data_IF_416870483129
#
_entry.id   IF_416870483129
#
_cell.length_a   1.000
_cell.length_b   1.000
_cell.length_c   1.000
_cell.angle_alpha   90.00
_cell.angle_beta   90.00
_cell.angle_gamma   90.00
#
_symmetry.space_group_name_H-M   'P 1'
#
loop_
_entity.id
_entity.type
_entity.pdbx_description
1 polymer ?
#
# COMPACT_ATOMS: atom_id res chain seq x y z
N UNK A 1 14.90 -3.91 -28.22
CA UNK A 1 14.42 -3.68 -26.27
C UNK A 1 14.28 -1.90 -25.47
N UNK A 2 14.69 -0.80 -26.22
CA UNK A 2 14.22 0.37 -26.32
C UNK A 2 13.03 0.76 -25.84
N UNK A 3 11.96 0.23 -26.82
CA UNK A 3 10.59 0.41 -26.42
C UNK A 3 9.49 -0.24 -25.47
N UNK A 4 10.41 -1.56 -25.37
CA UNK A 4 9.44 -2.65 -24.22
C UNK A 4 10.08 -1.49 -22.37
N UNK A 5 11.27 -0.75 -22.29
CA UNK A 5 11.66 0.49 -21.18
C UNK A 5 10.66 1.07 -21.60
N UNK A 6 10.43 1.96 -22.54
CA UNK A 6 9.71 3.26 -22.53
C UNK A 6 8.25 2.69 -22.38
N UNK A 7 7.69 1.73 -23.11
CA UNK A 7 6.42 1.30 -22.61
C UNK A 7 6.40 1.38 -21.11
N UNK A 8 7.21 0.18 -20.00
CA UNK A 8 7.02 0.41 -18.61
C UNK A 8 7.56 1.46 -18.07
N UNK A 9 8.44 2.71 -18.37
CA UNK A 9 8.84 3.77 -18.14
C UNK A 9 7.33 4.77 -18.63
N UNK A 10 6.42 4.79 -19.46
CA UNK A 10 5.10 5.62 -19.50
C UNK A 10 4.31 4.66 -18.83
N UNK A 11 4.14 3.13 -18.57
CA UNK A 11 3.01 2.98 -17.46
C UNK A 11 3.51 3.30 -16.05
N UNK A 12 4.84 3.16 -15.67
CA UNK A 12 4.99 3.92 -14.53
C UNK A 12 5.19 5.21 -14.04
N UNK A 13 5.05 6.28 -15.19
CA UNK A 13 4.81 7.21 -15.54
C UNK A 13 2.80 7.70 -14.89
N UNK A 14 2.63 6.66 -15.77
CA UNK A 14 0.98 6.49 -15.89
C UNK A 14 0.39 6.18 -14.74
N UNK A 15 1.11 5.04 -13.85
CA UNK A 15 0.76 4.90 -12.49
C UNK A 15 0.85 5.75 -11.48
N UNK A 16 -0.50 6.28 -10.94
CA UNK A 16 -1.19 7.23 -10.21
C UNK A 16 -0.52 7.45 -9.02
N UNK A 17 -0.25 8.84 -9.07
CA UNK A 17 0.85 8.95 -7.63
C UNK A 17 0.00 8.69 -6.03
N UNK A 18 -1.29 8.01 -6.20
CA UNK A 18 -1.75 7.48 -5.17
C UNK A 18 -1.43 5.91 -5.13
N UNK A 19 -0.96 5.33 -6.62
CA UNK A 19 -0.64 3.38 -6.22
C UNK A 19 0.69 3.80 -5.63
N UNK A 20 1.82 4.47 -6.11
CA UNK A 20 2.91 4.35 -5.41
C UNK A 20 3.09 4.95 -4.61
N UNK A 21 2.41 5.62 -3.80
CA UNK A 21 2.17 6.13 -2.43
C UNK A 21 1.81 5.08 -1.14
N UNK A 22 0.44 4.05 -2.10
CA UNK A 22 0.26 3.28 -1.51
C UNK A 22 1.17 1.91 -1.51
N UNK A 23 2.14 1.30 -2.71
CA UNK A 23 2.92 0.40 -2.46
C UNK A 23 4.24 0.52 -1.46
N UNK A 24 4.41 2.15 -1.28
CA UNK A 24 5.07 2.19 -0.28
C UNK A 24 5.19 2.22 0.85
N UNK A 25 3.40 2.37 1.36
CA UNK A 25 2.61 2.15 2.59
C UNK A 25 3.14 0.53 2.68
N UNK A 26 2.64 -0.27 1.68
CA UNK A 26 2.53 -1.85 2.24
C UNK A 26 3.78 -2.05 2.68
N UNK A 27 4.85 -1.50 1.31
CA UNK A 27 6.25 -2.15 1.65
C UNK A 27 6.71 -1.91 3.02
N UNK A 28 6.61 -0.56 3.71
CA UNK A 28 7.07 0.04 5.28
C UNK A 28 5.94 -0.69 6.41
N UNK A 29 4.73 -1.06 6.43
CA UNK A 29 3.62 -1.89 6.86
C UNK A 29 4.32 -3.29 7.04
N UNK A 30 4.77 -4.01 6.27
CA UNK A 30 4.95 -5.15 5.55
C UNK A 30 6.58 -5.27 6.95
N UNK A 31 7.31 -4.50 6.69
CA UNK A 31 8.29 -4.69 7.11
C UNK A 31 8.30 -3.99 8.97
N UNK A 32 7.61 -3.13 9.17
CA UNK A 32 7.74 -2.36 10.52
C UNK A 32 6.45 -3.04 11.27
N UNK A 33 5.11 -3.75 10.65
CA UNK A 33 4.12 -4.76 11.41
C UNK A 33 5.10 -6.19 11.57
N UNK A 34 5.35 -6.65 11.03
CA UNK A 34 5.98 -7.84 10.88
C UNK A 34 7.29 -7.91 11.93
N UNK A 35 8.36 -6.94 11.75
CA UNK A 35 9.23 -6.86 12.64
C UNK A 35 8.59 -6.64 14.37
N UNK A 36 7.58 -5.38 14.49
CA UNK A 36 7.10 -5.57 15.56
C UNK A 36 6.20 -6.88 16.35
N UNK A 37 5.37 -7.39 15.44
CA UNK A 37 4.76 -8.53 16.03
C UNK A 37 6.03 -9.61 16.00
N UNK A 38 7.18 -9.88 15.59
CA UNK A 38 8.17 -10.06 16.09
C UNK A 38 8.41 -10.48 17.41
N UNK A 39 9.37 -9.29 17.72
CA UNK A 39 9.51 -8.67 18.63
C UNK A 39 8.76 -8.81 19.66
N UNK A 40 7.53 -7.89 19.67
CA UNK A 40 6.58 -8.97 20.78
C UNK A 40 6.27 -10.18 21.09
N UNK A 41 6.36 -11.57 20.27
CA UNK A 41 6.03 -12.65 20.41
C UNK A 41 7.26 -12.99 20.90
N UNK A 42 8.56 -13.15 20.92
CA UNK A 42 9.73 -13.06 21.42
C UNK A 42 10.17 -12.66 22.86
N UNK A 43 10.26 -11.33 22.92
CA UNK A 43 10.23 -10.76 24.00
C UNK A 43 9.25 -10.20 25.00
N UNK A 44 8.35 -10.51 24.57
CA UNK A 44 6.83 -10.52 26.06
C UNK A 44 6.50 -11.64 26.56
N UNK A 45 6.56 -11.91 27.52
CA UNK A 45 5.70 -13.30 28.22
C UNK A 45 3.91 -13.32 28.10
N UNK A 46 3.33 -12.40 28.00
CA UNK A 46 2.21 -12.24 27.20
C UNK A 46 1.89 -12.25 25.63
N UNK A 47 1.04 -13.44 25.33
CA UNK A 47 1.20 -13.28 24.37
C UNK A 47 0.11 -12.67 23.06
N UNK A 48 -1.26 -12.26 24.61
CA UNK A 48 -2.01 -11.70 23.74
C UNK A 48 -1.45 -9.86 23.21
N UNK A 49 -0.63 -9.23 23.50
CA UNK A 49 0.16 -8.51 23.30
C UNK A 49 0.24 -8.58 22.17
N UNK A 50 0.66 -9.56 21.35
CA UNK A 50 1.73 -10.19 20.24
C UNK A 50 0.05 -10.23 18.85
N UNK A 51 -0.84 -10.87 19.37
CA UNK A 51 -2.07 -10.98 18.98
C UNK A 51 -2.42 -9.78 18.26
N UNK A 52 -2.80 -9.06 19.59
CA UNK A 52 -3.56 -7.20 19.09
C UNK A 52 -2.70 -6.46 18.24
N UNK A 53 -1.17 -6.62 18.24
CA UNK A 53 -0.42 -5.73 17.27
C UNK A 53 -0.27 -6.51 16.05
N UNK A 54 -0.80 -7.35 15.49
CA UNK A 54 -0.68 -8.49 14.71
C UNK A 54 -2.49 -8.18 13.98
N UNK A 55 -3.69 -8.27 14.64
CA UNK A 55 -4.69 -7.51 14.37
C UNK A 55 -4.91 -6.01 13.85
N UNK A 56 -4.16 -5.27 14.92
CA UNK A 56 -3.98 -3.72 14.66
C UNK A 56 -3.33 -3.30 13.39
N UNK A 57 -2.34 -4.36 12.96
CA UNK A 57 -1.48 -3.93 11.69
C UNK A 57 -2.28 -4.60 10.41
N UNK A 58 -3.18 -5.91 10.43
CA UNK A 58 -4.07 -6.51 9.26
C UNK A 58 -5.35 -4.98 9.90
N UNK A 59 -5.99 -4.37 10.84
CA UNK A 59 -6.90 -3.93 10.69
C UNK A 59 -6.54 -1.81 9.52
N UNK A 60 -5.18 -2.02 10.20
CA UNK A 60 -4.45 -0.45 9.49
C UNK A 60 -4.25 -1.25 7.97
N UNK A 61 -4.17 -1.99 7.66
CA UNK A 61 -3.36 -2.87 6.42
C UNK A 61 -4.76 -2.52 5.25
N UNK A 62 -5.84 -3.13 5.83
CA UNK A 62 -7.24 -2.85 4.63
C UNK A 62 -7.84 -2.03 4.91
N UNK A 63 -7.65 -0.72 6.25
CA UNK A 63 -8.36 -0.19 6.10
C UNK A 63 -7.60 1.12 4.72
N UNK A 64 -6.05 1.18 5.00
CA UNK A 64 -5.71 1.73 4.00
C UNK A 64 -5.26 1.41 2.34
N UNK A 65 -5.72 -0.25 2.40
CA UNK A 65 -5.91 -0.55 0.69
C UNK A 65 -7.51 0.18 0.54
N UNK A 66 -8.49 0.14 1.34
CA UNK A 66 -9.99 0.77 0.98
C UNK A 66 -9.46 2.43 0.55
N UNK A 67 -8.87 2.61 1.36
CA UNK A 67 -8.77 4.52 1.65
C UNK A 67 -8.30 4.88 -0.11
N UNK A 68 -6.63 3.63 -0.21
CA UNK A 68 -6.09 4.27 -1.33
C UNK A 68 -6.52 3.70 -2.85
N UNK A 69 -7.53 2.50 -2.69
CA UNK A 69 -8.52 2.05 -3.70
C UNK A 69 -9.56 2.83 -4.00
N UNK A 70 -10.43 3.82 -3.19
CA UNK A 70 -11.04 5.11 -3.20
C UNK A 70 -10.64 6.20 -3.86
N UNK A 71 -9.29 6.60 -3.47
CA UNK A 71 -8.61 7.37 -4.27
C UNK A 71 -8.20 7.63 -5.99
N UNK A 72 -7.42 6.39 -5.65
CA UNK A 72 -7.18 5.72 -7.50
C UNK A 72 -8.40 5.98 -7.94
N UNK A 73 -9.34 5.15 -7.96
CA UNK A 73 -10.98 5.56 -8.63
C UNK A 73 -11.25 6.71 -9.07
N UNK A 74 -11.07 7.55 -8.12
CA UNK A 74 -11.54 8.77 -8.07
C UNK A 74 -10.62 9.95 -8.78
N UNK A 75 -9.23 9.59 -9.05
CA UNK A 75 -7.65 9.78 -10.16
C UNK A 75 -7.86 9.30 -11.26
N UNK A 76 -8.37 7.90 -11.70
CA UNK A 76 -9.27 7.28 -13.09
C UNK A 76 -9.77 7.94 -13.72
N UNK A 77 -11.33 8.50 -12.90
CA UNK A 77 -12.28 9.03 -13.19
C UNK A 77 -12.02 10.68 -13.90
N UNK A 78 -11.41 11.11 -12.56
CA UNK A 78 -10.95 12.85 -13.33
C UNK A 78 -9.87 12.74 -14.42
N UNK A 79 -9.17 11.65 -14.57
CA UNK A 79 -8.44 11.74 -15.98
C UNK A 79 -9.41 11.49 -17.54
N UNK A 80 -9.93 10.37 -17.10
CA UNK A 80 -11.09 10.31 -18.00
C UNK A 80 -12.19 11.12 -18.78
N UNK A 81 -12.47 12.23 -17.64
CA UNK A 81 -13.70 13.29 -17.89
C UNK A 81 -12.48 14.15 -18.26
N UNK A 82 -11.47 14.32 -18.05
CA UNK A 82 -10.65 15.83 -18.97
C UNK A 82 -10.05 15.12 -20.39
N UNK A 83 -10.25 13.99 -20.52
CA UNK A 83 -9.79 13.64 -21.93
C UNK A 83 -10.93 13.71 -22.80
N UNK A 84 -12.21 13.37 -22.43
CA UNK A 84 -13.61 13.31 -22.97
C UNK A 84 -14.52 15.07 -22.87
N UNK A 85 -13.59 15.67 -22.05
CA UNK A 85 -14.37 17.17 -22.38
C UNK A 85 -13.59 18.67 -23.36
#
# INVERSE_FOLDING_TARGET
>A
MENKKRWWMNGLNQYSKTVRKYAFLCLFSMIFGSNLTFYTYFNLTDKTISYLVGLLSVVIFSWSFLKYRNNAVTEFNQKTLVING
#
